data_IF_504862154362
#
_entry.id   IF_504862154362
#
_cell.length_a   1.000
_cell.length_b   1.000
_cell.length_c   1.000
_cell.angle_alpha   90.00
_cell.angle_beta   90.00
_cell.angle_gamma   90.00
#
_symmetry.space_group_name_H-M   'P 1'
#
loop_
_entity.id
_entity.type
_entity.pdbx_description
1 polymer ?
#
# COMPACT_ATOMS: atom_id res chain seq x y z
N UNK A 1 -2.32 57.27 17.38
CA UNK A 1 -3.18 58.37 17.80
C UNK A 1 -2.77 59.85 17.22
N UNK A 2 -1.28 60.27 17.79
CA UNK A 2 -0.90 61.61 17.50
C UNK A 2 -0.91 61.88 16.54
N UNK A 3 -0.14 61.12 15.00
CA UNK A 3 -0.85 61.72 13.35
C UNK A 3 -1.75 61.89 13.15
N UNK A 4 -2.80 61.42 13.78
CA UNK A 4 -4.27 61.06 13.29
C UNK A 4 -4.97 62.64 14.03
N UNK A 5 -4.53 62.81 14.95
CA UNK A 5 -4.94 64.16 15.63
C UNK A 5 -4.64 65.48 15.28
N UNK A 6 -3.06 65.24 14.66
CA UNK A 6 -2.34 66.17 13.85
C UNK A 6 -3.42 66.59 12.17
N UNK A 7 -3.42 65.37 11.69
CA UNK A 7 -4.04 65.31 10.55
C UNK A 7 -5.88 66.03 10.58
N UNK A 8 -6.63 65.69 11.83
CA UNK A 8 -7.91 65.98 12.05
C UNK A 8 -7.84 67.66 11.71
N UNK A 9 -6.60 67.96 12.77
CA UNK A 9 -6.42 69.49 13.04
C UNK A 9 -6.03 70.36 11.77
N UNK A 10 -5.12 69.66 11.01
CA UNK A 10 -4.74 70.26 9.72
C UNK A 10 -5.79 70.74 8.87
N UNK A 11 -6.89 69.50 8.76
CA UNK A 11 -8.15 69.42 8.13
C UNK A 11 -9.26 70.57 8.88
N UNK A 12 -9.25 70.56 9.92
CA UNK A 12 -10.62 71.79 9.97
C UNK A 12 -9.84 72.86 10.14
N UNK A 13 -7.87 73.07 9.82
CA UNK A 13 -7.75 74.60 9.77
C UNK A 13 -7.68 75.29 8.10
N UNK A 14 -7.98 74.22 6.94
CA UNK A 14 -7.71 74.12 5.90
C UNK A 14 -9.36 74.61 5.88
N UNK A 15 -10.50 73.94 6.22
CA UNK A 15 -11.90 74.29 6.36
C UNK A 15 -12.04 75.26 6.91
N UNK A 16 -11.58 75.89 7.64
CA UNK A 16 -11.78 77.24 8.19
C UNK A 16 -11.24 78.20 6.85
N UNK A 17 -10.33 78.21 6.54
CA UNK A 17 -9.87 78.91 5.39
C UNK A 17 -10.64 79.20 4.48
N UNK A 18 -11.14 77.91 4.11
CA UNK A 18 -12.18 77.50 2.59
C UNK A 18 -13.44 78.66 2.79
N UNK A 19 -14.21 78.08 3.88
CA UNK A 19 -15.02 79.17 4.51
C UNK A 19 -14.89 80.52 4.44
N UNK A 20 -13.85 81.18 4.91
CA UNK A 20 -13.79 82.57 4.67
C UNK A 20 -13.40 83.06 3.86
N UNK A 21 -12.89 82.17 2.65
CA UNK A 21 -12.30 82.65 1.27
C UNK A 21 -13.87 83.05 0.44
N UNK A 22 -14.71 81.95 1.14
CA UNK A 22 -15.88 81.65 0.40
C UNK A 22 -16.93 82.64 0.62
N UNK A 23 -16.93 83.41 2.26
CA UNK A 23 -17.31 84.54 2.78
C UNK A 23 -17.03 85.76 1.80
N UNK A 24 -15.74 85.99 2.07
CA UNK A 24 -14.77 87.11 1.38
C UNK A 24 -15.07 87.62 0.09
N UNK A 25 -15.76 86.30 -1.05
CA UNK A 25 -15.43 86.73 -2.33
C UNK A 25 -14.71 86.54 -2.98
N UNK A 26 -13.47 85.62 -2.10
CA UNK A 26 -12.39 85.37 -2.91
C UNK A 26 -11.28 86.21 -2.42
N UNK A 27 -11.24 87.40 -1.66
CA UNK A 27 -10.74 88.56 -1.54
C UNK A 27 -9.71 87.74 -0.42
N UNK A 28 -9.79 87.23 0.54
CA UNK A 28 -9.01 86.52 1.83
C UNK A 28 -9.26 85.33 1.97
N UNK A 29 -8.85 84.20 2.68
CA UNK A 29 -6.88 84.72 2.67
C UNK A 29 -6.53 84.42 1.43
N UNK A 30 -5.42 84.31 1.38
CA UNK A 30 -4.90 84.26 -0.23
C UNK A 30 -4.66 83.07 -0.97
N UNK A 31 -4.10 82.59 -2.40
CA UNK A 31 -4.33 80.92 -2.89
C UNK A 31 -3.24 80.82 -2.16
N UNK A 32 -1.95 81.25 -1.98
CA UNK A 32 -0.72 80.58 -1.34
C UNK A 32 -1.04 80.52 -0.18
N UNK A 33 -1.85 81.04 0.95
CA UNK A 33 -2.18 80.43 2.32
C UNK A 33 -2.73 78.92 2.19
N UNK A 34 -3.87 79.47 1.27
CA UNK A 34 -4.67 77.60 1.03
C UNK A 34 -4.10 76.94 0.54
N UNK A 35 -3.03 77.10 -0.26
CA UNK A 35 -2.28 75.97 -1.19
C UNK A 35 -0.73 75.63 0.28
N UNK A 36 -0.68 76.60 0.62
CA UNK A 36 0.20 76.14 1.66
C UNK A 36 -0.60 74.65 2.99
N UNK A 37 -1.85 75.65 2.98
CA UNK A 37 -2.36 74.88 4.48
C UNK A 37 -2.75 73.01 4.04
N UNK A 38 -2.94 73.28 2.37
CA UNK A 38 -3.28 72.09 1.76
C UNK A 38 -2.29 70.77 1.89
N UNK A 39 -1.00 71.76 1.13
CA UNK A 39 0.74 71.24 1.53
C UNK A 39 0.64 70.55 3.38
N UNK A 40 0.40 71.11 4.17
CA UNK A 40 0.01 70.73 5.31
C UNK A 40 -0.41 69.59 5.47
N UNK A 41 -2.03 69.51 5.07
CA UNK A 41 -2.84 68.36 5.32
C UNK A 41 -2.15 67.06 4.40
N UNK A 42 -1.82 67.60 3.34
CA UNK A 42 -0.67 66.04 2.78
C UNK A 42 0.15 65.74 3.05
N UNK A 43 1.02 66.47 4.05
CA UNK A 43 1.73 66.23 4.95
C UNK A 43 1.70 64.92 6.30
N UNK A 44 0.17 65.56 6.53
CA UNK A 44 -0.07 65.16 8.09
C UNK A 44 -0.94 63.87 7.57
N UNK A 45 -1.42 63.73 6.46
CA UNK A 45 -1.98 62.43 6.18
C UNK A 45 -1.01 61.38 5.25
N UNK A 46 0.10 61.91 4.88
CA UNK A 46 1.50 60.64 4.77
C UNK A 46 2.35 60.97 6.22
N UNK A 47 1.99 61.35 7.05
CA UNK A 47 2.57 60.54 8.38
C UNK A 47 1.75 59.88 9.13
N UNK A 48 0.62 59.98 8.96
CA UNK A 48 -0.53 58.94 8.95
C UNK A 48 -0.30 57.04 8.60
N UNK A 49 -0.09 57.90 7.02
CA UNK A 49 0.34 56.53 6.29
C UNK A 49 1.55 55.48 7.11
N UNK A 50 2.62 56.61 7.03
CA UNK A 50 3.72 55.86 7.21
C UNK A 50 3.69 54.90 9.64
N UNK A 51 2.87 55.99 9.96
CA UNK A 51 2.13 55.29 11.22
C UNK A 51 1.58 54.06 10.91
N UNK A 52 0.75 54.11 9.85
CA UNK A 52 0.08 52.68 9.99
C UNK A 52 1.11 51.90 9.16
N UNK A 53 1.91 52.41 8.25
CA UNK A 53 2.88 51.17 7.90
C UNK A 53 3.61 50.63 9.34
N UNK A 54 4.40 51.34 9.91
CA UNK A 54 4.84 50.67 11.15
C UNK A 54 3.56 49.85 12.13
N UNK A 55 3.02 50.14 11.95
CA UNK A 55 1.96 49.17 12.79
C UNK A 55 1.69 48.08 11.82
N UNK A 56 1.55 47.77 10.73
CA UNK A 56 1.57 46.75 10.06
C UNK A 56 2.72 45.71 10.22
N UNK A 57 4.11 46.49 9.62
CA UNK A 57 5.47 45.82 10.57
C UNK A 57 5.28 45.66 11.72
N UNK A 58 4.98 45.79 12.44
CA UNK A 58 5.26 45.40 13.69
C UNK A 58 4.37 44.08 14.16
N UNK A 59 3.04 44.70 13.59
CA UNK A 59 2.06 43.28 13.69
C UNK A 59 2.59 42.38 12.94
N UNK A 60 3.54 42.07 12.10
CA UNK A 60 3.99 41.04 11.03
C UNK A 60 5.00 40.30 12.46
N UNK A 61 5.85 41.30 12.36
CA UNK A 61 7.05 41.12 13.50
C UNK A 61 6.62 39.84 14.63
N UNK A 62 5.39 40.37 15.54
CA UNK A 62 4.94 39.92 16.31
C UNK A 62 4.28 38.42 15.83
N UNK A 63 3.67 38.56 14.79
CA UNK A 63 2.98 36.96 13.99
C UNK A 63 4.62 36.37 13.68
N UNK A 64 5.40 36.85 13.15
CA UNK A 64 6.39 35.82 12.71
C UNK A 64 7.17 35.28 14.85
N UNK A 65 7.20 36.27 15.84
CA UNK A 65 7.86 35.76 17.15
C UNK A 65 7.16 34.96 17.67
N UNK A 66 5.67 34.88 17.12
CA UNK A 66 4.59 34.21 17.77
C UNK A 66 4.63 32.67 16.87
N UNK A 67 4.71 32.46 15.94
CA UNK A 67 5.24 31.22 14.85
C UNK A 67 6.13 31.00 15.54
N UNK A 68 7.46 31.59 15.66
CA UNK A 68 8.92 30.84 15.99
C UNK A 68 8.89 30.20 17.60
N UNK A 69 8.08 30.90 18.69
CA UNK A 69 7.43 30.42 19.39
C UNK A 69 6.54 29.26 19.62
N UNK A 70 5.82 28.74 18.98
CA UNK A 70 4.83 28.01 18.61
C UNK A 70 5.71 26.88 18.04
N UNK A 71 6.85 26.69 17.55
CA UNK A 71 7.93 25.92 16.83
C UNK A 71 9.04 25.19 17.94
N UNK A 72 8.56 26.29 18.92
CA UNK A 72 9.33 25.27 20.19
C UNK A 72 8.53 24.36 20.50
N UNK A 73 7.13 24.51 20.54
CA UNK A 73 6.67 23.23 21.63
C UNK A 73 5.73 22.38 20.55
N UNK A 74 6.71 21.02 20.08
CA UNK A 74 6.35 20.06 19.25
C UNK A 74 5.26 18.93 20.27
N UNK A 75 3.76 19.26 19.63
CA UNK A 75 2.80 18.51 19.83
C UNK A 75 2.54 17.45 19.05
N UNK A 76 2.30 16.49 19.24
CA UNK A 76 1.21 15.51 18.49
C UNK A 76 0.03 15.53 18.08
N UNK A 77 0.50 15.38 16.93
CA UNK A 77 -0.87 15.84 15.81
C UNK A 77 -1.92 14.79 15.68
N UNK A 78 -2.09 13.43 16.77
CA UNK A 78 -2.88 12.61 16.66
C UNK A 78 -3.14 12.08 18.13
N UNK A 79 -4.38 11.72 18.59
CA UNK A 79 -4.08 10.96 19.64
C UNK A 79 -3.75 9.41 19.48
N UNK A 80 -3.14 8.68 20.35
CA UNK A 80 -2.89 7.87 20.26
C UNK A 80 -1.32 6.90 21.32
N UNK A 81 -0.83 5.92 20.86
CA UNK A 81 -0.12 5.04 21.37
C UNK A 81 1.18 5.60 21.45
N UNK A 82 2.57 6.16 22.02
CA UNK A 82 3.97 5.80 21.50
C UNK A 82 4.63 4.54 21.48
N UNK A 83 5.06 4.22 20.23
CA UNK A 83 5.53 3.00 19.55
C UNK A 83 6.69 3.13 20.25
N UNK A 84 7.93 4.15 19.24
CA UNK A 84 9.11 4.54 19.99
C UNK A 84 8.94 5.91 20.09
N UNK A 85 10.49 5.74 21.15
CA UNK A 85 11.11 7.42 20.93
C UNK A 85 12.23 7.37 20.50
N UNK A 86 13.05 8.34 19.66
CA UNK A 86 14.01 8.32 19.14
C UNK A 86 15.28 9.12 19.65
N UNK A 87 14.92 9.59 20.60
CA UNK A 87 15.37 10.75 21.03
C UNK A 87 15.86 11.11 22.70
N UNK A 88 16.60 11.61 23.13
CA UNK A 88 16.86 11.73 24.56
C UNK A 88 16.88 13.17 24.72
N UNK A 89 16.22 13.64 26.12
CA UNK A 89 16.72 15.08 26.63
C UNK A 89 17.54 15.36 26.72
N UNK A 90 17.98 16.80 25.92
CA UNK A 90 19.15 17.11 25.52
C UNK A 90 19.80 17.11 24.75
N UNK A 91 19.23 15.87 23.55
CA UNK A 91 19.44 15.81 22.58
C UNK A 91 19.40 17.20 21.46
N UNK A 92 20.56 17.59 20.80
CA UNK A 92 20.54 18.75 19.76
C UNK A 92 19.52 17.95 18.33
N UNK A 93 18.75 18.81 18.15
CA UNK A 93 18.15 18.31 16.92
C UNK A 93 18.52 19.57 16.13
N UNK A 94 19.42 19.46 15.44
CA UNK A 94 19.42 20.29 14.04
C UNK A 94 18.81 19.85 13.03
N UNK A 95 18.28 21.28 12.26
CA UNK A 95 17.69 21.40 11.58
C UNK A 95 18.80 20.99 9.81
N UNK A 96 19.38 20.12 9.77
CA UNK A 96 19.48 19.53 8.84
C UNK A 96 18.87 18.91 7.68
N UNK A 97 19.25 18.81 6.27
CA UNK A 97 18.34 18.23 5.16
C UNK A 97 17.49 17.16 5.33
N UNK A 98 17.95 16.50 6.38
CA UNK A 98 16.99 15.16 6.75
C UNK A 98 15.93 15.22 7.67
N UNK A 99 14.57 15.52 8.38
CA UNK A 99 13.80 15.34 8.99
C UNK A 99 14.14 14.07 9.90
N UNK A 100 14.69 14.33 11.23
CA UNK A 100 15.00 13.52 12.41
C UNK A 100 13.45 12.62 12.97
N UNK A 101 13.46 11.81 12.61
CA UNK A 101 12.19 11.16 13.36
C UNK A 101 12.44 11.17 14.76
N UNK A 102 11.37 11.86 15.55
CA UNK A 102 11.83 12.17 17.43
C UNK A 102 10.76 11.02 17.93
N UNK A 103 9.59 11.22 17.11
CA UNK A 103 8.76 9.89 18.02
C UNK A 103 7.66 9.18 16.95
N UNK A 104 7.72 8.00 17.26
CA UNK A 104 6.50 6.96 16.61
C UNK A 104 5.05 6.48 17.45
N UNK A 105 4.31 7.54 16.10
CA UNK A 105 2.93 7.23 17.20
C UNK A 105 2.20 6.38 16.21
N UNK A 106 1.35 5.55 17.37
CA UNK A 106 0.10 4.48 16.49
C UNK A 106 -1.06 5.06 17.30
N UNK A 107 -2.48 5.54 16.16
CA UNK A 107 -3.82 5.77 16.61
C UNK A 107 -4.14 4.80 17.34
N UNK A 108 -4.37 3.69 17.19
CA UNK A 108 -4.94 2.13 17.41
C UNK A 108 -4.04 1.03 16.88
N UNK A 109 -4.01 0.32 18.15
CA UNK A 109 -3.34 -0.73 18.01
C UNK A 109 -4.01 -2.62 17.78
N UNK A 110 -5.53 -2.00 18.55
CA UNK A 110 -6.96 -2.80 17.99
C UNK A 110 -6.49 -3.19 16.57
N UNK A 111 -6.67 -2.40 15.64
CA UNK A 111 -6.60 -2.14 14.06
C UNK A 111 -5.40 -2.07 13.48
N UNK A 112 -5.03 -3.13 12.61
CA UNK A 112 -3.52 -3.30 12.62
C UNK A 112 -3.94 -3.61 10.42
N UNK A 113 -2.74 -3.35 10.25
CA UNK A 113 -2.44 -3.54 8.72
C UNK A 113 -0.67 -4.46 8.61
N UNK A 114 -1.48 -5.33 7.52
CA UNK A 114 -0.64 -6.41 7.52
C UNK A 114 -0.38 -6.49 6.02
N UNK A 115 1.22 -6.12 5.75
CA UNK A 115 2.07 -5.88 4.46
C UNK A 115 2.36 -6.97 3.84
N UNK A 116 2.05 -7.78 2.27
CA UNK A 116 2.68 -9.07 2.57
C UNK A 116 2.89 -8.54 0.92
N UNK A 117 3.93 -9.02 0.42
CA UNK A 117 4.73 -8.89 -0.23
C UNK A 117 3.98 -10.26 -1.47
N UNK A 118 3.09 -9.68 -2.43
CA UNK A 118 2.55 -10.97 -3.17
C UNK A 118 3.83 -10.89 -4.50
N UNK A 119 3.98 -12.13 -5.21
CA UNK A 119 4.67 -12.52 -6.92
C UNK A 119 3.95 -11.99 -7.47
N UNK A 120 4.51 -11.22 -8.31
CA UNK A 120 4.05 -10.83 -9.92
C UNK A 120 3.30 -12.27 -10.42
N UNK A 121 3.15 -13.09 -10.51
CA UNK A 121 3.22 -14.46 -11.39
C UNK A 121 1.79 -14.52 -10.32
N UNK A 122 1.20 -14.48 -8.90
CA UNK A 122 0.26 -14.74 -8.00
C UNK A 122 -0.76 -13.32 -8.39
N UNK A 123 -0.34 -12.14 -8.26
CA UNK A 123 -1.04 -10.79 -8.42
C UNK A 123 -2.00 -10.97 -8.78
N UNK A 124 -2.26 -11.35 -10.14
CA UNK A 124 -3.32 -11.89 -10.71
C UNK A 124 -4.77 -12.47 -10.25
N UNK A 125 -4.51 -13.40 -9.57
CA UNK A 125 -5.35 -14.09 -8.60
C UNK A 125 -6.27 -13.45 -7.30
N UNK A 126 -5.53 -12.46 -6.81
CA UNK A 126 -5.50 -11.64 -5.61
C UNK A 126 -6.33 -10.54 -5.97
N UNK A 127 -7.94 -10.45 -5.55
CA UNK A 127 -8.78 -9.35 -5.02
C UNK A 127 -9.12 -8.87 -4.50
N UNK A 128 -9.52 -7.34 -3.53
CA UNK A 128 -10.08 -7.15 -2.98
C UNK A 128 -11.01 -7.66 -2.29
N UNK A 129 -11.46 -7.61 -0.49
CA UNK A 129 -12.21 -8.78 -0.24
C UNK A 129 -11.91 -10.31 0.16
N UNK A 130 -11.50 -10.53 -0.56
CA UNK A 130 -10.38 -11.77 -0.14
C UNK A 130 -10.06 -12.69 0.53
N UNK A 131 -10.71 -13.29 1.51
CA UNK A 131 -10.36 -14.29 3.07
C UNK A 131 -8.09 -14.60 3.40
N UNK A 132 -8.14 -14.17 4.07
CA UNK A 132 -6.61 -14.34 4.48
C UNK A 132 -6.79 -14.56 5.81
N UNK A 133 -5.43 -15.83 5.84
CA UNK A 133 -5.07 -16.27 6.91
C UNK A 133 -3.58 -16.11 7.43
N UNK A 134 -3.16 -15.93 8.68
CA UNK A 134 -1.55 -15.80 8.60
C UNK A 134 -1.01 -16.02 9.85
N UNK A 135 0.18 -16.25 9.94
CA UNK A 135 0.74 -16.61 11.00
C UNK A 135 1.95 -15.85 11.71
N UNK A 136 2.48 -15.56 12.80
CA UNK A 136 3.44 -14.52 13.17
C UNK A 136 4.54 -15.51 13.98
N UNK A 137 6.05 -15.15 13.43
CA UNK A 137 6.90 -15.71 14.20
C UNK A 137 6.68 -16.03 16.05
N UNK A 138 6.41 -15.10 16.30
CA UNK A 138 5.90 -15.15 17.81
C UNK A 138 5.02 -16.20 18.05
N UNK A 139 3.71 -16.43 17.28
CA UNK A 139 2.76 -17.26 17.69
C UNK A 139 2.91 -18.97 16.42
N UNK A 140 3.53 -19.23 16.43
CA UNK A 140 3.63 -20.14 15.06
C UNK A 140 2.24 -21.39 14.75
N UNK A 141 1.81 -21.64 16.24
CA UNK A 141 0.66 -22.36 16.00
C UNK A 141 -0.96 -21.60 15.86
N UNK A 142 -0.59 -20.70 16.08
CA UNK A 142 -1.93 -19.92 16.17
C UNK A 142 -2.27 -19.07 14.69
N UNK A 143 -3.61 -19.27 13.91
CA UNK A 143 -3.56 -18.91 12.64
C UNK A 143 -4.63 -17.53 13.14
N UNK A 144 -4.12 -16.68 12.67
CA UNK A 144 -4.96 -15.01 12.71
C UNK A 144 -5.71 -14.73 11.10
N UNK A 145 -6.83 -14.42 11.69
CA UNK A 145 -7.82 -13.92 10.12
C UNK A 145 -7.60 -12.86 9.81
N UNK A 146 -7.54 -12.62 8.72
CA UNK A 146 -7.63 -10.95 8.03
C UNK A 146 -8.27 -11.31 6.41
N UNK A 147 -8.31 -10.08 6.36
CA UNK A 147 -9.47 -9.71 5.01
C UNK A 147 -8.55 -8.66 4.18
N UNK A 148 -8.38 -8.79 2.83
CA UNK A 148 -7.63 -8.32 1.66
C UNK A 148 -8.43 -7.16 1.49
N UNK A 149 -7.92 -5.63 1.96
CA UNK A 149 -8.09 -4.39 1.17
C UNK A 149 -7.91 -4.10 0.06
N UNK A 150 -6.55 -3.88 -0.18
CA UNK A 150 -6.14 -3.84 -1.33
C UNK A 150 -4.94 -4.00 -1.73
N UNK A 151 -4.16 -4.37 -3.22
CA UNK A 151 -3.31 -4.68 -3.87
C UNK A 151 -3.09 -3.22 -4.35
N UNK A 152 -1.49 -2.68 -4.11
CA UNK A 152 -0.76 -1.79 -4.63
C UNK A 152 -0.78 -2.26 -5.79
N UNK A 153 -0.75 -0.61 -6.82
CA UNK A 153 -0.15 -0.44 -8.41
C UNK A 153 1.16 -0.49 -8.40
N UNK A 154 2.02 -0.19 -7.80
CA UNK A 154 3.06 0.12 -7.71
C UNK A 154 3.98 -1.25 -7.33
N UNK A 155 4.85 -1.76 -8.26
CA UNK A 155 5.63 -2.90 -7.52
C UNK A 155 7.00 -2.47 -6.94
N UNK A 156 7.61 -3.30 -6.34
CA UNK A 156 8.47 -3.38 -6.08
C UNK A 156 10.01 -4.30 -6.15
N UNK A 157 10.88 -3.89 -6.62
CA UNK A 157 11.95 -4.63 -7.15
C UNK A 157 12.46 -4.83 -6.27
N UNK A 158 13.23 -5.76 -5.46
CA UNK A 158 14.21 -6.90 -4.39
C UNK A 158 14.97 -8.09 -5.26
N UNK A 159 16.03 -7.98 -5.38
CA UNK A 159 17.13 -8.76 -5.74
C UNK A 159 16.63 -9.58 -6.92
N UNK A 160 15.91 -8.42 -7.72
CA UNK A 160 15.58 -8.92 -9.04
C UNK A 160 13.88 -10.04 -8.80
N UNK A 161 13.63 -9.71 -8.16
CA UNK A 161 12.04 -10.35 -7.93
C UNK A 161 11.05 -9.18 -7.64
N UNK A 162 10.17 -9.47 -8.86
CA UNK A 162 9.23 -8.04 -8.45
C UNK A 162 8.26 -8.69 -7.67
N UNK A 163 7.20 -7.71 -6.75
CA UNK A 163 6.38 -7.99 -5.91
C UNK A 163 5.26 -6.90 -5.93
N UNK A 164 4.46 -7.19 -5.21
CA UNK A 164 3.03 -6.17 -5.21
C UNK A 164 2.73 -5.94 -3.78
N UNK A 165 2.76 -5.18 -3.17
CA UNK A 165 2.71 -5.23 -1.95
C UNK A 165 0.88 -4.98 -1.89
N UNK A 166 0.53 -5.89 -1.21
CA UNK A 166 -0.45 -6.23 -0.56
C UNK A 166 -1.40 -6.18 0.86
N UNK A 167 -1.99 -4.98 1.21
CA UNK A 167 -2.83 -4.81 2.17
C UNK A 167 -3.80 -5.77 2.94
N UNK A 168 -3.55 -6.05 4.16
CA UNK A 168 -4.50 -6.96 4.57
C UNK A 168 -5.24 -6.15 6.07
N UNK A 169 -6.44 -6.18 6.78
CA UNK A 169 -6.90 -5.60 7.38
C UNK A 169 -7.04 -6.53 8.66
N UNK A 170 -6.38 -6.36 9.08
CA UNK A 170 -6.20 -7.47 10.65
C UNK A 170 -6.61 -6.86 12.05
N UNK A 171 -7.52 -7.66 12.75
CA UNK A 171 -8.32 -6.90 13.92
C UNK A 171 -7.60 -7.79 15.44
N UNK A 172 -6.97 -6.79 15.97
CA UNK A 172 -6.34 -7.08 17.34
C UNK A 172 -6.43 -7.07 18.63
N UNK A 173 -8.05 -7.56 18.62
CA UNK A 173 -8.80 -7.09 19.95
C UNK A 173 -7.55 -7.81 21.32
N UNK A 174 -7.09 -8.67 21.50
CA UNK A 174 -6.42 -8.73 22.56
C UNK A 174 -4.44 -8.12 23.03
N UNK A 175 -4.57 -7.37 21.39
CA UNK A 175 -3.30 -6.73 21.81
C UNK A 175 -2.22 -7.24 21.74
N UNK A 176 -2.09 -9.01 21.09
CA UNK A 176 -1.11 -9.64 20.66
C UNK A 176 0.05 -9.66 19.98
N UNK A 177 -0.60 -9.10 18.73
CA UNK A 177 0.20 -8.85 17.52
C UNK A 177 0.54 -7.07 17.73
N UNK A 178 2.13 -7.10 17.43
CA UNK A 178 2.39 -5.55 17.71
C UNK A 178 3.21 -5.38 16.26
N UNK A 179 2.54 -4.21 15.87
CA UNK A 179 3.61 -3.49 14.70
C UNK A 179 5.15 -3.65 15.18
N UNK A 180 5.98 -4.38 13.40
CA UNK A 180 6.91 -4.72 13.30
C UNK A 180 7.13 -6.32 13.51
N UNK A 181 5.94 -7.01 13.56
CA UNK A 181 6.09 -8.35 14.15
C UNK A 181 6.30 -9.24 12.08
N UNK A 182 7.07 -10.06 12.20
CA UNK A 182 7.12 -10.84 10.49
C UNK A 182 5.85 -12.05 10.82
N UNK A 183 5.17 -12.30 9.63
CA UNK A 183 3.89 -12.45 9.30
C UNK A 183 4.39 -13.69 7.79
N UNK A 184 3.89 -14.39 8.31
CA UNK A 184 3.51 -15.52 6.65
C UNK A 184 1.96 -15.73 6.66
N UNK A 185 1.42 -14.96 5.19
CA UNK A 185 0.03 -14.88 4.76
C UNK A 185 -0.10 -16.10 4.34
N UNK A 186 -1.51 -16.62 4.32
CA UNK A 186 -1.95 -17.62 3.07
C UNK A 186 -3.07 -16.67 2.45
N UNK A 187 -3.20 -16.39 1.17
CA UNK A 187 -4.52 -15.77 0.63
C UNK A 187 -5.22 -17.01 0.36
N UNK A 188 -6.76 -16.97 0.38
CA UNK A 188 -7.65 -17.69 -0.40
C UNK A 188 -7.83 -17.10 -1.95
N UNK A 189 -7.33 -17.61 -2.61
CA UNK A 189 -7.83 -17.09 -4.13
C UNK A 189 -9.40 -17.79 -4.39
N UNK A 190 -9.38 -18.86 -4.62
CA UNK A 190 -10.63 -19.36 -4.98
C UNK A 190 -10.77 -20.52 -3.58
N UNK A 191 -12.51 -20.31 -3.73
CA UNK A 191 -13.26 -21.24 -3.04
C UNK A 191 -14.15 -22.45 -3.75
N UNK A 192 -13.99 -23.52 -4.16
CA UNK A 192 -14.74 -24.12 -5.01
C UNK A 192 -15.81 -24.86 -3.73
N UNK A 193 -16.72 -25.40 -4.21
CA UNK A 193 -17.80 -25.86 -3.25
C UNK A 193 -18.24 -26.80 -3.96
N UNK A 194 -18.63 -28.04 -3.38
CA UNK A 194 -19.16 -29.23 -3.78
C UNK A 194 -18.26 -30.03 -4.78
N UNK A 195 -16.81 -29.69 -5.27
CA UNK A 195 -15.95 -30.00 -5.77
C UNK A 195 -15.51 -31.50 -5.95
N UNK A 196 -15.42 -32.20 -6.75
CA UNK A 196 -15.30 -33.64 -7.04
C UNK A 196 -13.28 -33.53 -6.89
N UNK A 197 -12.68 -34.16 -6.63
CA UNK A 197 -11.30 -33.80 -5.79
C UNK A 197 -10.49 -35.08 -6.11
N UNK A 198 -9.41 -35.15 -6.65
CA UNK A 198 -8.73 -36.41 -6.72
C UNK A 198 -7.10 -36.01 -6.18
N UNK A 199 -6.63 -36.95 -5.33
CA UNK A 199 -5.18 -36.81 -5.22
C UNK A 199 -4.41 -36.73 -6.06
N UNK A 200 -3.20 -35.74 -5.93
CA UNK A 200 -2.42 -35.53 -7.54
C UNK A 200 -1.05 -36.60 -7.31
N UNK A 201 -0.93 -37.40 -6.53
CA UNK A 201 -0.64 -38.86 -6.52
C UNK A 201 -0.75 -39.71 -7.12
N UNK A 202 -2.34 -39.74 -7.51
CA UNK A 202 -3.10 -40.23 -8.35
C UNK A 202 -3.04 -40.35 -9.69
N UNK A 203 -2.83 -39.15 -10.16
CA UNK A 203 -2.67 -38.35 -11.23
C UNK A 203 -0.87 -38.29 -12.24
N UNK A 204 -0.61 -38.88 -10.94
CA UNK A 204 1.04 -38.82 -11.27
C UNK A 204 1.19 -40.41 -11.59
N UNK A 205 0.60 -41.19 -11.07
CA UNK A 205 0.52 -42.87 -11.18
C UNK A 205 0.65 -43.29 -12.70
N UNK A 206 1.20 -43.94 -13.30
CA UNK A 206 1.55 -45.30 -14.40
C UNK A 206 1.55 -46.45 -14.13
N UNK A 207 0.78 -47.30 -14.28
CA UNK A 207 0.77 -48.87 -14.01
C UNK A 207 2.05 -49.63 -15.01
N UNK A 208 2.83 -49.94 -14.11
CA UNK A 208 3.93 -50.62 -14.68
C UNK A 208 3.42 -51.74 -15.71
N UNK A 209 3.30 -51.34 -17.08
CA UNK A 209 2.47 -52.64 -17.62
C UNK A 209 4.31 -53.87 -18.11
N UNK A 210 3.90 -54.51 -17.41
CA UNK A 210 4.72 -55.98 -17.98
C UNK A 210 4.71 -56.01 -19.16
N UNK A 211 5.38 -55.10 -20.45
CA UNK A 211 5.28 -55.41 -21.51
C UNK A 211 5.82 -56.76 -21.98
N UNK A 212 5.00 -57.97 -22.43
CA UNK A 212 5.69 -58.94 -22.76
C UNK A 212 5.68 -58.36 -24.06
N UNK A 213 6.03 -58.00 -24.97
CA UNK A 213 6.78 -57.56 -26.25
C UNK A 213 7.58 -58.75 -26.30
N UNK A 214 8.07 -59.48 -27.48
CA UNK A 214 8.75 -60.17 -28.45
C UNK A 214 9.35 -59.05 -28.69
N UNK A 215 11.06 -59.76 -28.60
CA UNK A 215 11.75 -58.76 -29.20
C UNK A 215 11.78 -58.85 -30.65
N UNK A 216 11.94 -57.99 -31.82
CA UNK A 216 12.09 -57.78 -33.01
C UNK A 216 13.45 -57.69 -33.45
N UNK A 217 14.31 -59.00 -34.01
CA UNK A 217 15.22 -59.56 -34.67
C UNK A 217 16.17 -58.18 -34.41
N UNK A 218 17.71 -58.14 -34.14
CA UNK A 218 18.34 -56.88 -34.73
C UNK A 218 18.56 -57.15 -36.17
N UNK A 219 18.66 -55.86 -36.43
CA UNK A 219 19.50 -55.63 -37.88
C UNK A 219 20.15 -54.40 -37.17
N UNK A 220 21.62 -55.17 -37.56
CA UNK A 220 22.96 -54.33 -37.54
C UNK A 220 22.96 -53.93 -38.65
N UNK A 221 23.27 -52.70 -39.31
CA UNK A 221 24.06 -52.12 -40.25
C UNK A 221 23.66 -50.50 -40.33
N UNK A 222 23.85 -49.80 -39.53
CA UNK A 222 23.40 -47.99 -40.07
C UNK A 222 24.43 -46.91 -38.89
N UNK A 223 24.92 -46.03 -39.47
CA UNK A 223 25.70 -44.59 -38.32
C UNK A 223 24.94 -44.70 -37.58
N UNK A 224 25.47 -43.79 -36.19
CA UNK A 224 24.95 -43.42 -35.15
C UNK A 224 24.75 -42.16 -35.20
N UNK A 225 23.23 -41.67 -35.68
CA UNK A 225 22.65 -40.94 -35.21
C UNK A 225 22.56 -40.36 -34.25
N UNK A 226 23.45 -38.85 -33.87
CA UNK A 226 23.15 -38.23 -32.70
C UNK A 226 21.87 -38.01 -31.83
N UNK A 227 21.45 -38.60 -31.07
CA UNK A 227 20.03 -38.61 -30.20
C UNK A 227 20.38 -37.51 -29.54
N UNK A 228 19.85 -35.83 -30.25
CA UNK A 228 20.00 -34.90 -29.04
C UNK A 228 18.80 -34.87 -27.99
N UNK A 229 18.89 -35.03 -26.69
CA UNK A 229 18.45 -34.94 -25.52
C UNK A 229 18.06 -33.79 -25.58
N UNK A 230 16.45 -33.86 -25.76
CA UNK A 230 15.55 -32.74 -25.73
C UNK A 230 15.59 -32.72 -23.91
N UNK A 231 16.25 -32.17 -23.79
CA UNK A 231 16.45 -31.38 -22.46
C UNK A 231 14.49 -31.23 -21.56
N UNK A 232 13.87 -31.71 -21.25
CA UNK A 232 12.63 -31.11 -21.06
C UNK A 232 12.60 -30.28 -19.86
N UNK A 233 12.86 -28.79 -20.59
CA UNK A 233 12.65 -27.80 -19.17
C UNK A 233 11.33 -27.67 -18.55
N UNK A 234 11.21 -27.51 -17.04
CA UNK A 234 10.12 -28.07 -16.52
C UNK A 234 9.30 -26.77 -16.99
N UNK A 235 8.43 -26.60 -17.32
CA UNK A 235 6.75 -26.06 -17.13
C UNK A 235 6.41 -25.30 -16.24
N UNK A 236 6.95 -24.27 -15.61
CA UNK A 236 6.43 -23.20 -14.50
C UNK A 236 4.59 -23.10 -14.88
N UNK A 237 4.03 -23.64 -14.25
CA UNK A 237 2.69 -23.35 -14.27
C UNK A 237 2.04 -22.19 -14.02
N UNK A 238 2.10 -21.36 -14.82
CA UNK A 238 0.97 -20.38 -14.76
C UNK A 238 -0.24 -20.64 -14.34
N UNK A 239 -1.00 -20.19 -13.55
CA UNK A 239 -2.71 -20.19 -13.10
C UNK A 239 -3.31 -19.70 -13.67
N UNK A 240 -3.79 -19.72 -14.67
CA UNK A 240 -4.13 -19.92 -15.86
C UNK A 240 -5.41 -21.15 -16.42
N UNK A 241 -6.72 -21.28 -15.57
CA UNK A 241 -7.57 -22.55 -15.94
C UNK A 241 -7.62 -22.91 -17.50
N UNK A 242 -6.30 -23.39 -17.74
CA UNK A 242 -5.92 -24.65 -19.06
C UNK A 242 -7.04 -25.65 -18.54
N UNK A 243 -7.99 -26.16 -18.50
CA UNK A 243 -8.57 -27.64 -19.21
C UNK A 243 -7.39 -28.53 -19.29
N UNK A 244 -6.36 -29.13 -18.35
CA UNK A 244 -5.78 -29.97 -18.91
C UNK A 244 -6.33 -30.97 -18.53
N UNK A 245 -6.22 -32.25 -20.16
CA UNK A 245 -6.52 -33.67 -19.52
C UNK A 245 -5.47 -34.78 -19.05
N UNK A 246 -6.06 -35.16 -18.14
CA UNK A 246 -4.99 -35.85 -17.27
C UNK A 246 -6.07 -37.35 -17.13
N UNK A 247 -5.70 -38.72 -17.37
CA UNK A 247 -5.73 -40.01 -16.96
C UNK A 247 -5.81 -40.52 -15.32
N UNK A 248 -6.19 -41.15 -14.89
CA UNK A 248 -6.38 -41.59 -13.43
C UNK A 248 -6.75 -43.07 -13.86
N UNK A 249 -6.12 -43.89 -12.94
CA UNK A 249 -6.97 -45.34 -12.62
C UNK A 249 -7.10 -45.54 -11.54
N UNK A 250 -8.40 -46.29 -11.88
CA UNK A 250 -9.45 -47.17 -11.26
C UNK A 250 -8.73 -48.60 -11.48
N UNK A 251 -9.23 -49.00 -9.65
CA UNK A 251 -9.29 -50.75 -9.98
C UNK A 251 -10.18 -51.05 -10.04
N UNK A 252 -10.57 -52.08 -11.37
CA UNK A 252 -11.82 -52.67 -11.65
C UNK A 252 -11.54 -54.08 -11.64
N UNK A 253 -12.03 -55.31 -10.96
CA UNK A 253 -11.38 -56.69 -11.14
C UNK A 253 -10.44 -56.74 -11.16
N UNK A 254 -9.73 -56.43 -10.12
CA UNK A 254 -8.09 -56.56 -9.91
C UNK A 254 -7.11 -55.57 -11.31
N UNK A 255 -7.73 -54.97 -12.18
CA UNK A 255 -6.77 -54.32 -13.38
C UNK A 255 -6.73 -52.55 -13.19
N UNK A 256 -6.17 -52.15 -13.30
CA UNK A 256 -6.02 -50.98 -13.65
C UNK A 256 -6.59 -50.35 -15.03
N UNK A 257 -7.98 -49.71 -14.65
CA UNK A 257 -8.38 -49.12 -15.79
C UNK A 257 -8.35 -47.76 -16.00
N UNK A 258 -7.48 -47.09 -17.25
CA UNK A 258 -7.78 -45.76 -17.11
C UNK A 258 -8.64 -44.63 -17.25
N UNK A 259 -9.00 -43.98 -16.88
CA UNK A 259 -10.41 -42.79 -16.84
C UNK A 259 -9.50 -41.67 -17.22
N UNK A 260 -9.54 -41.03 -18.77
CA UNK A 260 -9.15 -39.90 -18.87
C UNK A 260 -10.62 -38.60 -18.13
N UNK A 261 -9.87 -37.75 -17.51
CA UNK A 261 -11.04 -36.97 -17.10
C UNK A 261 -10.43 -35.08 -17.34
N UNK A 262 -10.87 -34.20 -17.12
CA UNK A 262 -10.35 -32.99 -17.42
C UNK A 262 -10.46 -32.08 -15.76
N UNK A 263 -9.03 -31.89 -15.76
CA UNK A 263 -8.75 -31.41 -14.56
C UNK A 263 -9.08 -29.70 -14.49
N UNK A 264 -8.93 -29.10 -13.24
CA UNK A 264 -9.17 -28.05 -12.96
C UNK A 264 -7.95 -27.04 -12.41
N UNK A 265 -8.40 -26.61 -11.02
CA UNK A 265 -7.81 -26.18 -9.85
C UNK A 265 -7.22 -27.22 -9.21
N UNK A 266 -5.79 -26.68 -8.33
CA UNK A 266 -5.58 -27.99 -7.59
C UNK A 266 -4.71 -26.93 -6.23
N UNK A 267 -4.54 -27.38 -5.44
CA UNK A 267 -4.31 -27.03 -4.20
C UNK A 267 -2.63 -27.35 -3.48
N UNK A 268 -2.09 -28.03 -4.67
CA UNK A 268 -0.97 -28.96 -4.61
C UNK A 268 -1.00 -30.45 -4.14
N UNK A 269 -1.86 -30.95 -2.63
CA UNK A 269 -2.86 -32.08 -2.59
C UNK A 269 -3.40 -33.07 -3.53
N UNK A 270 -4.12 -32.29 -3.67
CA UNK A 270 -5.80 -32.60 -4.43
C UNK A 270 -6.06 -31.97 -5.58
N UNK A 271 -6.54 -32.44 -6.95
CA UNK A 271 -6.62 -31.60 -8.13
C UNK A 271 -8.26 -31.43 -8.32
N UNK A 272 -8.85 -30.81 -8.38
CA UNK A 272 -10.40 -30.43 -9.11
C UNK A 272 -10.62 -31.46 -10.42
N UNK A 273 -11.60 -32.29 -10.07
CA UNK A 273 -12.23 -32.27 -11.32
C UNK A 273 -13.43 -32.19 -12.22
N UNK A 274 -12.97 -31.57 -13.64
CA UNK A 274 -14.24 -30.64 -14.09
C UNK A 274 -15.37 -31.72 -14.52
N UNK A 275 -14.29 -32.66 -15.65
CA UNK A 275 -15.18 -33.39 -16.33
C UNK A 275 -14.56 -34.46 -16.59
N UNK A 276 -15.66 -35.76 -16.41
CA UNK A 276 -14.69 -37.67 -16.78
C UNK A 276 -15.78 -39.01 -16.27
N UNK A 277 -15.67 -39.66 -16.56
CA UNK A 277 -16.23 -41.04 -15.53
C UNK A 277 -15.85 -41.42 -14.33
N UNK A 278 -15.73 -40.03 -13.06
CA UNK A 278 -15.59 -40.53 -12.02
C UNK A 278 -16.50 -40.32 -11.02
N UNK A 279 -16.72 -41.07 -10.27
CA UNK A 279 -17.84 -40.75 -8.69
C UNK A 279 -17.43 -40.55 -7.61
N UNK A 280 -18.08 -39.91 -6.24
CA UNK A 280 -17.66 -39.60 -5.41
C UNK A 280 -17.69 -40.82 -4.53
N UNK A 281 -16.56 -41.39 -4.26
CA UNK A 281 -16.44 -42.69 -3.32
C UNK A 281 -15.36 -43.72 -4.02
N UNK A 282 -15.17 -43.20 -5.69
CA UNK A 282 -14.36 -44.22 -6.90
C UNK A 282 -12.61 -44.54 -5.82
N UNK A 283 -12.47 -45.46 -5.79
CA UNK A 283 -10.98 -46.15 -5.77
C UNK A 283 -10.20 -45.44 -6.95
N UNK A 284 -9.45 -44.56 -6.40
CA UNK A 284 -8.03 -43.90 -7.44
C UNK A 284 -6.91 -44.68 -6.97
N UNK A 285 -5.94 -45.10 -7.88
CA UNK A 285 -5.13 -45.89 -7.75
C UNK A 285 -3.51 -44.78 -7.47
N UNK A 286 -3.31 -44.98 -6.51
CA UNK A 286 -2.28 -43.85 -5.81
C UNK A 286 -0.78 -44.36 -5.93
N UNK A 287 -0.25 -45.66 -5.83
CA UNK A 287 0.56 -46.05 -5.61
C UNK A 287 0.42 -47.72 -5.93
N UNK A 288 1.73 -48.58 -6.60
CA UNK A 288 1.67 -49.42 -6.95
C UNK A 288 3.02 -50.28 -6.07
N UNK A 289 2.17 -50.97 -5.19
CA UNK A 289 3.53 -52.45 -4.30
C UNK A 289 3.71 -53.54 -5.19
N UNK A 290 4.91 -53.51 -5.51
CA UNK A 290 5.36 -54.97 -6.16
C UNK A 290 5.35 -55.74 -5.13
N UNK A 291 4.81 -56.90 -4.91
CA UNK A 291 4.65 -58.39 -4.31
C UNK A 291 6.08 -58.51 -4.12
N UNK A 292 6.47 -58.24 -2.94
CA UNK A 292 8.03 -58.83 -2.67
C UNK A 292 7.88 -61.28 -2.92
N UNK A 293 8.39 -61.31 -3.90
CA UNK A 293 7.91 -62.71 -4.47
C UNK A 293 9.31 -63.57 -3.13
#
# INVERSE_FOLDING_TARGET
AESQATLKEAKAKLSRLQEVRRLSGGKSPSKTEIDAQEALVAKAQASVQSAQAKIMDSEQALKSAESDLSKTHIISPIDGVVLARSVEPGYAVAASLQAVELLKLATDLKDLELQVNVDEADVGAVKPGQKASFTVSAYPDRNFPAELKKVAFGSTKTDNVVTYVTYLDVKNPDLLLRPGMTATATIRTVALKDALLVPNTALRFRPSVSSDSKEPTMNVFGPPMRRSVRKSAGSVTSPNASQKKAEVYIEKDGQAVPVPLVVGFTDGKMTQVLEGKLSAGDKVIVDQRRGAK
#
